data_IF_802880742447
#
_entry.id   IF_802880742447
#
_cell.length_a   1.000
_cell.length_b   1.000
_cell.length_c   1.000
_cell.angle_alpha   90.00
_cell.angle_beta   90.00
_cell.angle_gamma   90.00
#
_symmetry.space_group_name_H-M   'P 1'
#
loop_
_entity.id
_entity.type
_entity.pdbx_description
1 polymer ?
#
# COMPACT_ATOMS: atom_id res chain seq x y z
N UNK A 1 5.82 23.65 0.61
CA UNK A 1 4.40 23.20 0.61
C UNK A 1 3.58 23.62 1.87
N UNK A 2 2.17 23.74 1.45
CA UNK A 2 0.99 24.33 2.83
C UNK A 2 0.58 22.92 2.57
N UNK A 3 0.72 22.26 4.21
CA UNK A 3 -0.08 20.97 4.39
C UNK A 3 -1.72 20.66 4.09
N UNK A 4 -1.27 19.58 3.17
CA UNK A 4 -2.75 19.52 2.57
C UNK A 4 -4.36 19.15 3.56
N UNK A 5 -4.96 19.07 2.77
CA UNK A 5 -6.58 18.83 4.35
C UNK A 5 -6.87 17.83 2.81
N UNK A 6 -7.66 16.89 3.44
CA UNK A 6 -9.02 15.93 3.02
C UNK A 6 -9.31 15.90 0.83
N UNK A 7 -10.09 17.42 1.31
CA UNK A 7 -10.43 17.76 0.45
C UNK A 7 -10.03 18.27 -0.47
N UNK A 8 -9.16 18.48 -0.44
CA UNK A 8 -8.04 19.22 -1.80
C UNK A 8 -7.10 17.85 -2.03
N UNK A 9 -6.90 16.85 -1.52
CA UNK A 9 -6.39 15.60 -1.97
C UNK A 9 -7.03 14.68 -2.42
N UNK A 10 -8.78 14.79 -2.04
CA UNK A 10 -9.59 13.48 -2.95
C UNK A 10 -9.89 14.35 -3.91
N UNK A 11 -9.52 15.11 -3.87
CA UNK A 11 -10.30 15.90 -5.27
C UNK A 11 -9.20 15.41 -6.79
N UNK A 12 -7.95 14.83 -6.05
CA UNK A 12 -6.64 14.95 -7.47
C UNK A 12 -5.81 15.42 -7.68
N UNK A 13 -6.33 16.88 -7.53
CA UNK A 13 -5.48 18.30 -7.48
C UNK A 13 -4.10 17.96 -7.59
N UNK A 14 -3.47 17.71 -6.31
CA UNK A 14 -2.36 17.85 -5.35
C UNK A 14 -0.88 17.06 -6.12
N UNK A 15 -1.11 16.15 -6.82
CA UNK A 15 -0.21 14.59 -7.07
C UNK A 15 -0.13 13.85 -5.57
N UNK A 16 -0.29 13.96 -4.85
CA UNK A 16 -0.12 13.55 -3.59
C UNK A 16 -0.53 11.92 -3.72
N UNK A 17 -0.01 11.03 -3.34
CA UNK A 17 -0.41 9.66 -2.92
C UNK A 17 -1.27 9.17 -1.36
N UNK A 18 -2.27 8.42 -1.50
CA UNK A 18 -2.74 8.30 -0.39
C UNK A 18 -1.68 6.72 0.41
N UNK A 19 -1.03 6.98 1.44
CA UNK A 19 -0.06 6.47 1.71
C UNK A 19 0.18 5.96 3.30
N UNK A 20 0.87 5.04 3.81
CA UNK A 20 1.76 4.67 4.82
C UNK A 20 2.71 4.48 4.95
N UNK A 21 3.63 5.00 6.21
CA UNK A 21 4.91 5.82 6.74
C UNK A 21 5.29 3.90 7.18
N UNK A 22 5.72 3.24 7.08
CA UNK A 22 6.39 1.88 8.20
C UNK A 22 7.50 1.97 8.87
N UNK A 23 7.12 2.39 10.02
CA UNK A 23 8.47 2.44 10.95
C UNK A 23 8.18 0.87 11.90
N UNK A 24 9.90 0.37 11.09
CA UNK A 24 10.16 -0.63 11.64
C UNK A 24 11.56 -1.24 12.29
N UNK A 25 11.43 -2.60 13.23
CA UNK A 25 12.76 -2.68 13.23
C UNK A 25 13.67 -3.81 12.53
N UNK A 26 15.09 -3.36 11.94
CA UNK A 26 15.82 -4.09 10.61
C UNK A 26 16.05 -5.40 11.65
N UNK A 27 15.87 -5.83 12.68
CA UNK A 27 16.72 -7.21 13.52
C UNK A 27 15.17 -7.85 13.41
N UNK A 28 14.40 -7.68 13.74
CA UNK A 28 12.72 -8.41 13.37
C UNK A 28 12.15 -8.23 11.86
N UNK A 29 12.53 -7.91 11.39
CA UNK A 29 11.52 -7.65 9.57
C UNK A 29 12.72 -6.58 8.90
N UNK A 30 12.49 -7.83 7.79
CA UNK A 30 13.66 -6.84 6.69
C UNK A 30 12.96 -5.70 5.66
N UNK A 31 13.29 -5.43 5.14
CA UNK A 31 12.69 -4.47 4.33
C UNK A 31 11.90 -5.01 3.00
N UNK A 32 12.94 -6.36 2.02
CA UNK A 32 12.45 -7.27 1.44
C UNK A 32 11.41 -7.93 1.69
N UNK A 33 11.07 -7.81 2.86
CA UNK A 33 9.71 -8.69 3.63
C UNK A 33 8.62 -7.91 3.88
N UNK A 34 8.88 -6.63 4.03
CA UNK A 34 8.20 -5.58 3.96
C UNK A 34 7.55 -5.52 1.97
N UNK A 35 8.45 -5.66 1.37
CA UNK A 35 7.85 -5.12 -0.06
C UNK A 35 7.57 -6.70 -0.65
N UNK A 36 7.59 -7.40 0.03
CA UNK A 36 6.61 -9.12 -0.30
C UNK A 36 5.59 -8.65 0.34
N UNK A 37 5.31 -8.26 1.49
CA UNK A 37 3.65 -7.80 2.02
C UNK A 37 3.38 -6.70 0.83
N UNK A 38 3.91 -5.99 0.75
CA UNK A 38 3.53 -4.88 -0.27
C UNK A 38 2.56 -5.72 -1.39
N UNK A 39 3.58 -6.44 -2.10
CA UNK A 39 2.87 -7.16 -3.54
C UNK A 39 2.16 -7.58 -3.39
N UNK A 40 1.99 -8.77 -1.72
CA UNK A 40 0.46 -9.22 -1.50
C UNK A 40 -1.26 -8.89 -1.15
N UNK A 41 -0.74 -6.81 -1.34
CA UNK A 41 -2.16 -6.40 -0.88
C UNK A 41 -2.37 -5.46 -1.73
N UNK A 42 -1.71 -5.35 -2.88
CA UNK A 42 -1.98 -4.12 -4.23
C UNK A 42 -2.26 -4.83 -5.27
N UNK A 43 -3.03 -4.41 -6.51
CA UNK A 43 -2.98 -4.40 -7.66
C UNK A 43 -1.94 -3.48 -8.64
N UNK A 44 -0.56 -4.16 -9.04
CA UNK A 44 0.42 -3.65 -9.73
C UNK A 44 -0.03 -3.27 -10.70
N UNK A 45 -1.13 -3.92 -11.18
CA UNK A 45 -0.93 -3.99 -12.71
C UNK A 45 -2.56 -2.78 -13.60
N UNK A 46 -2.59 -1.77 -12.48
CA UNK A 46 -3.33 -0.70 -12.83
C UNK A 46 -3.21 0.65 -12.54
N UNK A 47 -2.76 1.53 -13.51
CA UNK A 47 -2.39 3.13 -13.42
C UNK A 47 -3.57 3.67 -12.58
N UNK A 48 -2.80 4.29 -11.53
CA UNK A 48 -3.65 5.42 -10.83
C UNK A 48 -5.07 4.27 -10.56
N UNK A 49 -5.11 3.71 -9.91
CA UNK A 49 -6.47 2.86 -9.62
C UNK A 49 -5.72 1.80 -8.28
N UNK A 50 -6.64 1.19 -7.58
CA UNK A 50 -6.53 0.39 -6.65
C UNK A 50 -7.79 -0.42 -6.22
N UNK A 51 -8.15 -1.61 -7.02
CA UNK A 51 -9.39 -2.24 -6.97
C UNK A 51 -10.52 -1.42 -7.07
N UNK A 52 -11.54 -1.13 -6.50
CA UNK A 52 -13.18 -0.53 -7.08
C UNK A 52 -12.41 1.40 -7.17
N UNK A 53 -11.25 1.73 -6.50
CA UNK A 53 -10.82 3.20 -5.96
C UNK A 53 -9.65 3.78 -7.28
N UNK A 54 -10.80 4.95 -7.56
CA UNK A 54 -10.11 5.90 -8.79
C UNK A 54 -9.98 6.82 -8.51
N UNK A 55 -8.21 7.26 -9.03
CA UNK A 55 -7.58 8.54 -8.87
C UNK A 55 -6.14 8.51 -8.83
N UNK A 56 -5.07 9.40 -9.08
CA UNK A 56 -3.88 9.69 -9.06
C UNK A 56 -3.23 9.05 -7.39
N UNK A 57 -4.32 9.52 -7.12
CA UNK A 57 -3.70 9.87 -5.25
C UNK A 57 -3.96 8.30 -4.66
N UNK A 58 -4.68 6.88 -5.11
CA UNK A 58 -4.82 5.51 -5.58
C UNK A 58 -3.53 5.02 -6.11
N UNK A 59 -2.64 4.95 -6.78
CA UNK A 59 -1.65 4.73 -7.37
C UNK A 59 -0.91 3.82 -6.56
N UNK A 60 -0.48 2.62 -6.99
CA UNK A 60 0.76 1.82 -6.57
C UNK A 60 2.09 2.70 -6.62
N UNK A 61 2.43 2.88 -5.63
CA UNK A 61 4.08 3.47 -4.93
C UNK A 61 4.66 2.83 -4.07
N UNK A 62 5.95 2.79 -3.97
CA UNK A 62 6.86 2.97 -3.42
C UNK A 62 7.75 4.10 -3.25
N UNK A 63 8.23 4.79 -1.55
CA UNK A 63 9.03 5.45 -1.50
C UNK A 63 10.27 5.48 -0.81
N UNK A 64 11.00 4.93 -1.00
CA UNK A 64 12.40 4.49 -0.65
C UNK A 64 13.00 5.69 0.19
N UNK A 65 13.68 5.30 1.70
CA UNK A 65 14.00 6.55 1.99
C UNK A 65 15.54 6.53 1.96
N UNK A 66 16.31 5.82 0.97
CA UNK A 66 17.44 5.50 0.66
C UNK A 66 18.20 4.81 -0.66
N UNK A 67 19.19 4.77 -0.71
CA UNK A 67 19.60 3.79 -2.12
C UNK A 67 19.55 2.54 -2.00
N UNK A 68 19.90 1.88 -0.68
CA UNK A 68 19.43 0.70 -0.38
C UNK A 68 18.01 0.11 -0.76
N UNK A 69 17.33 0.78 -0.13
CA UNK A 69 15.98 0.30 -0.06
C UNK A 69 15.19 0.66 -1.70
N UNK A 70 16.18 1.82 -2.11
CA UNK A 70 15.75 1.51 -3.82
C UNK A 70 16.13 0.89 -4.17
N UNK A 71 17.07 0.03 -4.42
CA UNK A 71 17.51 -0.89 -5.01
C UNK A 71 16.96 -1.93 -4.76
N UNK A 72 16.78 -2.38 -3.63
CA UNK A 72 15.78 -3.33 -3.16
C UNK A 72 14.36 -3.27 -3.60
N UNK A 73 13.72 -2.11 -4.07
CA UNK A 73 12.53 -2.18 -4.16
C UNK A 73 12.05 -2.09 -5.86
N UNK A 74 13.37 -1.71 -6.67
CA UNK A 74 13.33 -2.16 -7.90
C UNK A 74 14.10 -3.68 -8.27
N UNK A 75 14.60 -4.04 -7.46
CA UNK A 75 15.07 -5.81 -7.74
C UNK A 75 13.59 -6.38 -7.32
N UNK A 76 12.64 -5.81 -6.53
CA UNK A 76 11.57 -6.64 -5.97
C UNK A 76 10.94 -7.08 -7.48
N UNK A 77 10.20 -5.31 -7.67
CA UNK A 77 9.60 -4.59 -8.80
C UNK A 77 9.54 -6.10 -10.25
N UNK A 78 11.30 -6.41 -10.09
CA UNK A 78 11.74 -6.77 -11.54
C UNK A 78 11.34 -8.57 -11.26
N UNK A 79 11.37 -9.15 -9.76
CA UNK A 79 11.30 -10.50 -9.86
C UNK A 79 9.94 -10.83 -9.73
N UNK A 80 8.63 -9.81 -9.63
CA UNK A 80 7.42 -10.07 -9.40
C UNK A 80 6.83 -9.91 -11.36
N UNK A 81 7.65 -8.86 -12.00
CA UNK A 81 7.34 -8.89 -13.49
C UNK A 81 8.15 -10.18 -13.67
N UNK A 82 9.17 -10.70 -13.74
CA UNK A 82 9.47 -11.93 -13.91
C UNK A 82 9.10 -13.03 -13.54
N UNK A 83 8.29 -12.96 -12.65
CA UNK A 83 7.20 -14.44 -11.71
C UNK A 83 5.85 -14.82 -12.56
N UNK A 84 5.62 -13.60 -13.11
CA UNK A 84 4.34 -13.63 -14.18
C UNK A 84 3.04 -13.55 -13.15
N UNK A 85 3.26 -13.83 -11.73
CA UNK A 85 1.78 -13.54 -10.90
C UNK A 85 1.15 -12.78 -11.25
N UNK A 86 1.14 -11.72 -11.63
CA UNK A 86 0.27 -10.33 -12.38
C UNK A 86 0.21 -10.76 -13.38
N UNK A 87 0.06 -11.81 -14.15
CA UNK A 87 0.30 -11.91 -15.68
C UNK A 87 1.58 -12.37 -16.69
N UNK A 88 2.02 -13.24 -17.01
CA UNK A 88 2.98 -13.37 -17.92
C UNK A 88 3.40 -12.61 -18.57
N UNK A 89 4.43 -11.67 -18.66
CA UNK A 89 5.18 -10.80 -19.88
C UNK A 89 4.39 -9.38 -19.74
N UNK A 90 3.12 -9.31 -18.67
CA UNK A 90 2.54 -7.78 -18.18
C UNK A 90 4.11 -7.05 -16.90
N UNK A 91 4.04 -5.72 -17.63
CA UNK A 91 4.76 -4.93 -16.82
C UNK A 91 3.78 -4.11 -15.75
N UNK A 92 4.34 -4.07 -14.32
CA UNK A 92 4.13 -3.67 -13.35
C UNK A 92 4.09 -1.89 -13.41
N UNK A 93 3.58 -1.40 -12.72
CA UNK A 93 2.88 0.11 -12.80
C UNK A 93 2.97 0.55 -11.74
N UNK A 94 3.86 -0.09 -10.65
CA UNK A 94 4.31 0.48 -9.71
C UNK A 94 5.19 1.71 -9.49
N UNK A 95 4.83 2.86 -9.42
CA UNK A 95 5.76 4.05 -9.19
C UNK A 95 7.05 3.59 -7.81
N UNK A 96 8.13 3.90 -8.47
CA UNK A 96 9.46 3.55 -7.26
C UNK A 96 9.86 4.82 -7.43
N UNK A 97 9.69 5.80 -6.52
CA UNK A 97 10.13 7.54 -6.30
C UNK A 97 11.12 7.96 -4.77
N UNK A 98 11.48 8.68 -4.85
CA UNK A 98 12.46 8.96 -3.92
C UNK A 98 11.31 9.87 -2.72
N UNK A 99 11.20 9.51 -1.34
CA UNK A 99 10.86 9.61 -0.64
C UNK A 99 10.74 11.22 -0.29
N UNK A 100 9.19 12.26 -0.48
CA UNK A 100 9.25 12.93 0.12
C UNK A 100 8.80 13.86 1.22
N UNK A 101 8.23 14.83 1.26
CA UNK A 101 7.55 15.08 2.64
C UNK A 101 6.19 14.44 3.18
N UNK A 102 6.18 13.89 4.02
CA UNK A 102 5.13 13.07 4.49
C UNK A 102 3.71 13.77 5.36
N UNK A 103 3.05 13.86 4.91
CA UNK A 103 1.55 14.48 5.76
C UNK A 103 0.99 13.45 6.61
N UNK A 104 0.86 13.82 7.47
CA UNK A 104 -0.21 12.82 8.42
C UNK A 104 -1.60 13.10 7.96
N UNK A 105 -2.04 11.85 8.07
CA UNK A 105 -4.02 12.02 7.50
C UNK A 105 -3.81 12.28 9.35
N UNK A 106 -5.33 13.12 8.67
CA UNK A 106 -6.52 13.46 10.19
C UNK A 106 -6.78 11.83 10.43
N UNK A 107 -6.89 12.48 11.94
CA UNK A 107 -7.02 11.24 12.92
C UNK A 107 -7.83 10.35 13.14
N UNK A 108 -9.21 10.27 12.32
CA UNK A 108 -10.38 9.75 11.72
C UNK A 108 -9.95 8.20 10.97
N UNK A 109 -8.41 8.63 10.20
CA UNK A 109 -8.79 7.73 9.12
C UNK A 109 -7.22 7.23 9.64
N UNK A 110 -6.71 7.06 11.12
CA UNK A 110 -5.69 6.41 11.93
C UNK A 110 -6.53 5.66 12.36
N UNK A 111 -5.97 4.32 12.10
CA UNK A 111 -6.58 2.87 12.77
C UNK A 111 -7.82 2.81 12.00
N UNK A 112 -8.34 3.30 10.78
CA UNK A 112 -9.76 2.75 10.29
C UNK A 112 -10.15 1.52 10.55
N UNK A 113 -9.29 0.55 10.20
CA UNK A 113 -9.88 -0.78 10.41
C UNK A 113 -9.95 -1.16 11.58
N UNK A 114 -9.06 -0.96 12.38
CA UNK A 114 -9.57 -1.54 14.42
C UNK A 114 -10.63 -0.70 14.59
N UNK A 115 -11.25 0.83 14.19
CA UNK A 115 -11.98 1.41 14.58
C UNK A 115 -13.29 1.21 14.17
N UNK A 116 -13.39 1.41 12.30
CA UNK A 116 -14.39 0.43 12.15
C UNK A 116 -14.39 -0.54 11.27
N UNK A 117 -14.53 -1.98 11.83
CA UNK A 117 -14.16 -2.83 11.67
C UNK A 117 -14.98 -3.37 10.54
N UNK A 118 -16.49 -3.06 10.95
CA UNK A 118 -17.77 -3.77 10.20
C UNK A 118 -17.66 -3.32 9.02
N UNK A 119 -17.69 -1.81 8.91
CA UNK A 119 -17.35 -1.19 7.73
C UNK A 119 -16.39 -1.27 6.55
N UNK A 120 -15.10 -1.22 7.34
CA UNK A 120 -13.99 -1.68 6.81
C UNK A 120 -14.41 -3.55 5.88
N UNK A 121 -14.75 -4.02 6.74
CA UNK A 121 -14.57 -5.49 5.80
C UNK A 121 -16.15 -5.31 4.97
N UNK A 122 -16.82 -4.50 4.90
CA UNK A 122 -18.33 -4.42 4.15
C UNK A 122 -17.37 -3.74 2.80
N UNK A 123 -17.03 -2.90 3.42
CA UNK A 123 -15.93 -2.21 2.09
C UNK A 123 -15.24 -3.18 0.89
N UNK A 124 -14.22 -3.75 1.65
CA UNK A 124 -13.01 -3.91 1.37
C UNK A 124 -13.66 -5.48 0.53
N UNK A 125 -14.88 -6.19 1.15
CA UNK A 125 -15.46 -7.44 0.08
C UNK A 125 -15.86 -6.84 -1.21
N UNK A 126 -16.79 -5.49 -1.14
CA UNK A 126 -17.39 -4.84 -2.14
C UNK A 126 -16.74 -4.32 -3.26
N UNK A 127 -15.70 -4.06 -2.66
CA UNK A 127 -14.24 -3.40 -3.58
C UNK A 127 -13.72 -4.35 -4.35
N UNK A 128 -14.05 -5.34 -4.33
CA UNK A 128 -13.31 -6.82 -5.26
C UNK A 128 -11.84 -7.03 -4.64
N UNK A 129 -11.36 -6.43 -3.73
CA UNK A 129 -9.81 -6.77 -3.43
C UNK A 129 -9.86 -7.96 -3.25
N UNK A 130 -10.29 -8.81 -2.19
CA UNK A 130 -10.01 -10.31 -1.92
C UNK A 130 -10.45 -10.98 -3.22
N UNK A 131 -11.55 -10.66 -4.36
CA UNK A 131 -11.88 -11.32 -5.25
C UNK A 131 -10.34 -11.46 -5.92
N UNK A 132 -9.78 -10.45 -6.31
CA UNK A 132 -8.35 -10.08 -6.94
C UNK A 132 -7.20 -10.61 -6.47
N UNK A 133 -6.98 -10.95 -5.26
CA UNK A 133 -6.20 -11.36 -4.05
C UNK A 133 -6.11 -12.49 -4.55
N UNK A 134 -7.41 -13.62 -4.05
CA UNK A 134 -7.84 -14.98 -4.39
C UNK A 134 -7.34 -15.12 -5.61
N UNK A 135 -7.64 -14.57 -6.84
CA UNK A 135 -7.66 -14.75 -8.32
C UNK A 135 -5.73 -15.11 -8.20
N UNK A 136 -4.99 -14.11 -7.68
CA UNK A 136 -3.53 -13.84 -8.18
C UNK A 136 -2.60 -14.91 -6.94
N UNK A 137 -2.95 -15.26 -5.71
CA UNK A 137 -2.35 -15.67 -4.79
C UNK A 137 -3.04 -16.93 -4.42
N UNK A 138 -4.61 -17.68 -4.60
CA UNK A 138 -4.92 -18.69 -4.41
C UNK A 138 -5.28 -18.65 -2.71
N UNK A 139 -5.31 -20.07 -2.06
CA UNK A 139 -4.74 -19.91 -0.74
C UNK A 139 -4.26 -19.18 -0.15
N UNK A 140 -2.87 -18.77 -0.81
CA UNK A 140 -1.81 -17.62 0.27
C UNK A 140 -2.67 -16.36 0.36
N UNK A 141 -3.46 -15.99 -0.72
CA UNK A 141 -4.75 -14.52 0.15
C UNK A 141 -5.26 -14.79 0.91
N UNK A 142 -5.87 -16.26 1.42
CA UNK A 142 -6.65 -15.93 2.60
C UNK A 142 -5.86 -16.42 4.46
N UNK A 143 -4.67 -16.98 3.66
CA UNK A 143 -3.73 -17.10 5.21
C UNK A 143 -3.53 -15.17 6.11
N UNK A 144 -3.91 -15.84 7.06
CA UNK A 144 -4.73 -14.52 8.27
C UNK A 144 -3.61 -13.45 7.55
N UNK A 145 -4.58 -11.93 7.54
CA UNK A 145 -4.00 -10.91 7.22
C UNK A 145 -2.53 -10.83 8.29
N UNK A 146 -1.51 -10.15 7.88
CA UNK A 146 -0.11 -9.90 8.31
C UNK A 146 -0.37 -9.31 9.88
N UNK A 147 -1.72 -9.58 11.14
CA UNK A 147 -1.51 -9.22 11.96
C UNK A 147 -1.32 -10.15 12.76
N UNK A 148 -0.62 -11.27 11.79
CA UNK A 148 0.11 -12.06 13.25
C UNK A 148 1.81 -12.49 12.62
N UNK A 149 2.20 -11.94 11.71
CA UNK A 149 3.69 -12.31 11.39
C UNK A 149 4.85 -11.34 12.41
N UNK A 150 4.11 -10.16 12.63
CA UNK A 150 5.08 -9.18 13.26
C UNK A 150 4.11 -8.47 14.58
N UNK A 151 4.50 -9.69 15.67
CA UNK A 151 3.70 -8.86 16.99
C UNK A 151 4.04 -7.35 17.52
N UNK A 152 3.08 -6.37 17.37
CA UNK A 152 3.62 -4.99 18.83
C UNK A 152 4.42 -5.52 19.68
N UNK A 153 6.36 -4.86 19.53
CA UNK A 153 5.82 -3.05 19.52
C UNK A 153 6.63 -2.96 17.53
N UNK A 154 6.79 -4.48 16.91
CA UNK A 154 7.74 -4.98 15.96
C UNK A 154 7.30 -3.88 14.67
N UNK A 155 6.03 -3.26 14.49
CA UNK A 155 5.96 -2.33 13.48
C UNK A 155 5.07 -1.24 14.35
N UNK A 156 5.42 -0.07 13.58
CA UNK A 156 4.91 1.10 13.89
C UNK A 156 4.22 1.62 12.81
N UNK A 157 2.91 1.62 12.25
CA UNK A 157 1.92 1.93 11.36
C UNK A 157 1.75 3.27 11.39
N UNK A 158 2.45 4.07 11.12
CA UNK A 158 1.50 5.81 10.57
C UNK A 158 1.09 6.11 9.14
N UNK A 159 -0.42 5.92 9.26
CA UNK A 159 -1.02 6.16 8.38
C UNK A 159 -0.92 7.71 7.76
N UNK A 160 -0.34 8.18 6.83
CA UNK A 160 -0.40 9.07 5.58
C UNK A 160 -0.19 9.22 4.66
N UNK A 161 -0.58 9.53 3.66
CA UNK A 161 -0.32 10.86 3.12
C UNK A 161 -1.55 11.78 3.14
N UNK A 162 -2.15 12.63 2.99
CA UNK A 162 -3.45 13.25 2.89
C UNK A 162 -4.11 12.51 2.41
N UNK A 163 -5.10 11.39 2.92
CA UNK A 163 -6.73 11.18 3.29
C UNK A 163 -7.58 11.02 1.86
N UNK A 164 -8.39 9.83 2.14
CA UNK A 164 -9.12 9.64 1.27
C UNK A 164 -9.75 8.03 0.86
N UNK A 165 -9.64 6.93 1.21
CA UNK A 165 -10.10 6.14 1.93
C UNK A 165 -10.39 4.75 2.93
N UNK A 166 -11.81 4.39 3.20
CA UNK A 166 -11.82 2.96 4.29
C UNK A 166 -10.27 2.76 3.65
N UNK A 167 -9.39 1.86 4.46
CA UNK A 167 -7.85 1.19 4.07
C UNK A 167 -8.26 0.14 3.31
N UNK A 168 -8.50 0.31 1.83
CA UNK A 168 -9.46 -1.22 1.29
C UNK A 168 -8.47 -1.08 0.07
N UNK A 169 -7.57 -0.06 -0.42
CA UNK A 169 -6.93 -0.47 -1.63
C UNK A 169 -5.77 1.05 -1.87
N UNK A 170 -4.32 0.06 -1.68
CA UNK A 170 -3.07 1.25 -1.62
C UNK A 170 -2.39 1.12 -0.30
N UNK A 171 -1.35 -0.02 -0.69
CA UNK A 171 0.07 0.00 0.18
C UNK A 171 0.49 0.92 -1.00
N UNK A 172 1.51 2.01 0.09
CA UNK A 172 2.31 2.67 -0.21
C UNK A 172 3.09 2.20 0.57
N UNK A 173 4.05 1.82 0.35
CA UNK A 173 5.74 1.68 1.46
C UNK A 173 6.37 2.68 1.50
N UNK A 174 6.33 3.72 2.50
CA UNK A 174 7.39 4.70 2.55
C UNK A 174 7.91 4.30 3.96
#
# INVERSE_FOLDING_TARGET
EARPNYNVVSSGATGHAEAMEVVYDPSKVSYAQLLDIFWHQVNPTTANQQFCDRGRQYRSAIFPANKGQEQLARQSLQAYEDSGKFGRGRKLVTEIMPLGAFWRAEEYHQDYYLKNPELYRYYRSRCGRDDYLRQVWGEEADAEEPASVIPPPALLLKYGAVLGGAWAGGAVLA
#
